data_IF_978999360487
#
_entry.id   IF_978999360487
#
_cell.length_a   1.000
_cell.length_b   1.000
_cell.length_c   1.000
_cell.angle_alpha   90.00
_cell.angle_beta   90.00
_cell.angle_gamma   90.00
#
_symmetry.space_group_name_H-M   'P 1'
#
loop_
_entity.id
_entity.type
_entity.pdbx_description
1 polymer ?
#
# COMPACT_ATOMS: atom_id res chain seq x y z
N UNK A 1 7.74 33.20 18.17
CA UNK A 1 7.01 32.64 17.49
C UNK A 1 7.88 30.96 16.75
N UNK A 2 8.18 30.21 17.54
CA UNK A 2 9.14 29.34 16.61
C UNK A 2 8.31 28.22 16.04
N UNK A 3 8.89 28.37 14.80
CA UNK A 3 8.44 27.45 13.37
C UNK A 3 8.73 25.42 14.06
N UNK A 4 8.14 25.01 14.58
CA UNK A 4 8.43 23.55 14.30
C UNK A 4 8.77 22.60 13.67
N UNK A 5 10.18 22.61 12.88
CA UNK A 5 10.50 22.08 11.95
C UNK A 5 11.21 20.45 12.63
N UNK A 6 9.90 19.39 12.55
CA UNK A 6 9.55 18.12 12.20
C UNK A 6 10.34 17.89 11.06
N UNK A 7 11.60 17.74 10.91
CA UNK A 7 12.18 16.84 10.04
C UNK A 7 13.01 15.40 10.81
N UNK A 8 11.89 14.76 10.60
CA UNK A 8 12.58 13.51 11.11
C UNK A 8 13.51 12.71 9.90
N UNK A 9 15.16 13.22 10.25
CA UNK A 9 16.37 12.84 9.65
C UNK A 9 16.07 11.55 10.10
N UNK A 10 15.84 10.61 9.33
CA UNK A 10 16.50 8.93 9.10
C UNK A 10 17.79 8.77 8.56
N UNK A 11 18.65 8.67 9.56
CA UNK A 11 20.30 8.40 9.32
C UNK A 11 20.76 7.54 8.33
N UNK A 12 21.16 7.66 7.63
CA UNK A 12 21.64 7.16 6.26
C UNK A 12 23.06 6.15 6.87
N UNK A 13 22.88 4.80 6.68
CA UNK A 13 24.35 4.52 6.66
C UNK A 13 24.76 4.50 5.09
N UNK A 14 26.05 4.83 4.86
CA UNK A 14 26.72 4.99 3.16
C UNK A 14 27.02 3.71 3.15
N UNK A 15 26.66 3.08 1.82
CA UNK A 15 27.56 2.35 0.90
C UNK A 15 27.34 2.91 -0.43
N UNK A 16 28.98 2.85 -1.17
CA UNK A 16 29.03 3.68 -2.12
C UNK A 16 28.48 2.83 -3.10
N UNK A 17 27.15 2.91 -3.34
CA UNK A 17 27.12 2.73 -5.11
C UNK A 17 25.62 3.54 -5.07
N UNK A 18 25.50 4.32 -5.76
CA UNK A 18 24.28 5.28 -6.32
C UNK A 18 23.21 4.67 -6.27
N UNK A 19 22.66 4.17 -5.27
CA UNK A 19 21.26 3.44 -5.24
C UNK A 19 19.96 4.74 -5.49
N UNK A 20 19.29 4.07 -6.17
CA UNK A 20 17.80 4.49 -6.06
C UNK A 20 17.51 5.48 -4.37
N UNK A 21 17.06 6.90 -4.86
CA UNK A 21 16.66 7.50 -3.84
C UNK A 21 15.26 7.71 -3.72
N UNK A 22 14.90 7.50 -2.46
CA UNK A 22 13.15 7.90 -2.18
C UNK A 22 13.36 8.61 -1.34
N UNK A 23 12.38 9.96 -0.96
CA UNK A 23 12.22 10.75 -0.25
C UNK A 23 10.51 11.08 0.06
N UNK A 24 10.63 10.73 1.27
CA UNK A 24 9.39 10.90 1.54
C UNK A 24 8.67 12.47 2.41
N UNK A 25 7.70 13.21 1.70
CA UNK A 25 7.76 14.47 2.55
C UNK A 25 6.16 14.34 2.67
N UNK A 26 5.63 14.14 3.92
CA UNK A 26 4.33 14.73 4.64
C UNK A 26 4.24 15.88 5.45
N UNK A 27 3.57 16.63 5.07
CA UNK A 27 3.18 17.95 5.48
C UNK A 27 1.64 18.18 6.17
N UNK A 28 1.64 17.58 7.42
CA UNK A 28 0.08 17.17 7.59
C UNK A 28 -0.52 16.39 7.47
N UNK A 29 -1.74 16.10 6.67
CA UNK A 29 -2.08 14.59 6.01
C UNK A 29 -1.60 14.86 4.25
N UNK A 30 -1.02 15.27 3.87
CA UNK A 30 -0.79 15.25 2.44
C UNK A 30 0.73 15.08 2.32
N UNK A 31 0.72 13.83 2.15
CA UNK A 31 2.34 12.66 2.24
C UNK A 31 2.20 12.16 0.57
N UNK A 32 3.76 12.87 0.63
CA UNK A 32 4.08 12.20 -1.32
C UNK A 32 5.29 11.42 -0.82
N UNK A 33 5.79 10.73 -2.27
CA UNK A 33 7.50 10.37 -2.43
C UNK A 33 8.07 10.65 -3.47
N UNK A 34 9.11 11.45 -3.72
CA UNK A 34 10.06 11.55 -4.93
C UNK A 34 10.83 10.37 -4.96
N UNK A 35 10.89 10.36 -5.96
CA UNK A 35 12.09 8.58 -6.13
C UNK A 35 12.46 9.10 -7.24
N UNK A 36 13.51 9.42 -7.21
CA UNK A 36 14.99 9.54 -7.95
C UNK A 36 15.58 8.13 -8.40
N UNK A 37 15.43 7.90 -9.74
CA UNK A 37 16.36 6.64 -10.28
C UNK A 37 17.41 6.85 -10.69
N UNK A 38 18.35 5.96 -10.84
CA UNK A 38 19.60 5.32 -11.73
C UNK A 38 19.29 4.77 -13.30
N UNK A 39 20.13 4.96 -14.16
CA UNK A 39 20.47 4.25 -15.19
C UNK A 39 20.27 2.81 -14.88
N UNK A 40 19.45 1.76 -15.23
CA UNK A 40 19.01 0.22 -14.93
C UNK A 40 18.17 0.13 -13.56
N UNK A 41 17.76 1.07 -13.00
CA UNK A 41 16.90 0.97 -11.56
C UNK A 41 15.40 0.98 -12.08
N UNK A 42 14.53 0.26 -11.25
CA UNK A 42 13.28 0.03 -11.88
C UNK A 42 12.56 0.29 -10.80
N UNK A 43 11.37 1.09 -10.06
CA UNK A 43 10.31 1.44 -9.78
C UNK A 43 8.83 0.64 -9.59
N UNK A 44 8.35 0.34 -9.05
CA UNK A 44 6.82 -0.07 -9.60
C UNK A 44 6.11 0.73 -8.85
N UNK A 45 4.65 1.29 -9.03
CA UNK A 45 3.84 1.63 -8.31
C UNK A 45 2.49 1.44 -8.93
N UNK A 46 1.26 1.58 -7.48
CA UNK A 46 -0.13 1.11 -7.61
C UNK A 46 -0.40 2.57 -9.02
N UNK A 47 -1.13 1.89 -9.85
CA UNK A 47 -1.68 3.17 -11.00
C UNK A 47 -2.06 3.68 -10.54
N UNK A 48 -1.76 5.13 -10.61
CA UNK A 48 -2.49 6.56 -10.52
C UNK A 48 -1.83 6.77 -8.96
N UNK A 49 -1.34 6.32 -8.50
CA UNK A 49 -0.40 7.53 -7.78
C UNK A 49 0.82 8.05 -8.73
N UNK A 50 1.19 8.52 -9.87
CA UNK A 50 1.66 9.14 -10.14
C UNK A 50 1.39 10.55 -10.20
N UNK A 51 1.94 11.64 -9.98
CA UNK A 51 1.07 12.88 -9.97
C UNK A 51 2.58 13.82 -10.88
N UNK A 52 3.51 13.75 -11.37
CA UNK A 52 4.79 14.13 -11.88
C UNK A 52 5.90 12.82 -12.45
N UNK A 53 6.69 13.06 -13.75
CA UNK A 53 7.69 12.25 -14.25
C UNK A 53 8.54 13.37 -15.09
N UNK A 54 10.38 12.91 -15.10
CA UNK A 54 10.90 13.51 -15.16
C UNK A 54 10.61 13.08 -17.06
N UNK A 55 11.41 14.24 -18.28
CA UNK A 55 11.00 13.35 -19.73
C UNK A 55 11.63 12.47 -20.34
N UNK A 56 13.04 12.21 -19.38
CA UNK A 56 13.21 10.72 -19.76
C UNK A 56 13.20 9.85 -18.68
N UNK A 57 11.76 9.55 -18.20
CA UNK A 57 11.19 8.47 -17.39
C UNK A 57 10.46 7.41 -19.13
N UNK A 58 10.63 6.55 -18.71
CA UNK A 58 9.85 5.39 -19.72
C UNK A 58 8.79 4.96 -18.41
N UNK A 59 7.46 4.93 -18.81
CA UNK A 59 6.30 4.47 -18.03
C UNK A 59 5.43 3.29 -18.38
N UNK A 60 5.60 2.35 -17.96
CA UNK A 60 4.73 0.99 -18.58
C UNK A 60 4.01 0.74 -17.42
N UNK A 61 2.68 0.84 -18.30
CA UNK A 61 1.22 0.67 -17.45
C UNK A 61 0.95 -0.96 -17.43
N UNK A 62 1.32 -2.01 -16.49
CA UNK A 62 0.72 -3.56 -16.69
C UNK A 62 0.27 -4.01 -15.99
N UNK A 63 -1.08 -4.78 -16.39
CA UNK A 63 -1.81 -5.71 -15.57
C UNK A 63 -0.56 -7.06 -15.03
N UNK A 64 -0.67 -7.05 -13.88
CA UNK A 64 0.27 -8.62 -13.44
C UNK A 64 -0.93 -9.74 -13.78
N UNK A 65 -0.74 -10.48 -14.87
CA UNK A 65 -1.50 -11.47 -15.12
C UNK A 65 -1.44 -12.52 -14.44
N UNK A 66 -2.41 -13.46 -14.18
CA UNK A 66 -2.25 -15.38 -14.00
C UNK A 66 -1.97 -15.52 -15.16
N UNK A 67 -0.99 -16.42 -15.08
CA UNK A 67 -0.56 -17.10 -16.83
C UNK A 67 -1.22 -17.85 -17.62
N UNK A 68 -1.92 -17.76 -18.65
CA UNK A 68 -2.73 -18.13 -19.15
C UNK A 68 -4.20 -17.61 -20.51
N UNK A 69 -3.60 -16.44 -20.25
CA UNK A 69 -4.71 -15.54 -21.69
C UNK A 69 -3.66 -14.68 -22.50
N UNK A 70 -4.34 -14.40 -23.73
CA UNK A 70 -4.04 -13.58 -24.35
C UNK A 70 -3.97 -12.45 -24.53
N UNK A 71 -3.44 -11.22 -25.19
CA UNK A 71 -3.22 -9.88 -25.01
C UNK A 71 -4.82 -8.91 -24.44
N UNK A 72 -5.30 -9.51 -25.58
CA UNK A 72 -7.13 -8.87 -25.48
C UNK A 72 -7.79 -8.48 -24.74
N UNK A 73 -7.94 -10.71 -23.96
CA UNK A 73 -8.37 -11.37 -22.95
C UNK A 73 -8.10 -10.72 -21.71
N UNK A 74 -6.85 -10.35 -21.66
CA UNK A 74 -5.86 -9.17 -20.43
C UNK A 74 -6.85 -8.16 -20.31
N UNK A 75 -6.88 -7.24 -21.41
CA UNK A 75 -7.84 -5.98 -21.32
C UNK A 75 -9.18 -5.92 -21.17
N UNK A 76 -9.60 -6.84 -21.66
CA UNK A 76 -11.26 -7.11 -20.93
C UNK A 76 -11.96 -7.39 -19.90
N UNK A 77 -10.80 -8.36 -19.38
CA UNK A 77 -10.85 -8.83 -17.84
C UNK A 77 -10.73 -7.78 -16.56
N UNK A 78 -9.26 -7.13 -17.45
CA UNK A 78 -8.65 -5.97 -16.53
C UNK A 78 -9.72 -5.04 -16.34
N UNK A 79 -9.71 -4.42 -17.27
CA UNK A 79 -11.57 -3.36 -17.35
C UNK A 79 -12.14 -4.35 -16.05
N UNK A 80 -13.10 -5.29 -16.44
CA UNK A 80 -13.94 -5.87 -15.09
C UNK A 80 -13.39 -5.98 -13.98
N UNK A 81 -12.38 -6.49 -13.70
CA UNK A 81 -11.53 -6.84 -12.70
C UNK A 81 -11.55 -5.66 -11.77
N UNK A 82 -10.95 -4.48 -12.68
CA UNK A 82 -11.22 -3.15 -11.90
C UNK A 82 -12.91 -2.49 -11.75
N UNK A 83 -13.23 -2.40 -12.21
CA UNK A 83 -14.59 -2.40 -11.55
C UNK A 83 -15.22 -3.83 -10.48
N UNK A 84 -14.82 -4.53 -9.99
CA UNK A 84 -14.63 -5.68 -9.51
C UNK A 84 -14.09 -5.41 -7.88
N UNK A 85 -13.03 -4.70 -8.08
CA UNK A 85 -11.91 -4.53 -6.76
C UNK A 85 -11.33 -5.56 -6.96
N UNK A 86 -11.23 -6.40 -7.50
CA UNK A 86 -9.97 -7.54 -7.80
C UNK A 86 -8.49 -7.39 -8.89
N UNK A 87 -8.51 -6.19 -9.20
CA UNK A 87 -7.13 -5.79 -9.96
C UNK A 87 -6.15 -4.93 -9.45
N UNK A 88 -5.16 -5.10 -9.15
CA UNK A 88 -3.52 -4.59 -9.02
C UNK A 88 -2.84 -4.11 -10.35
N UNK A 89 -3.26 -2.98 -10.79
CA UNK A 89 -2.31 -2.58 -11.70
C UNK A 89 -1.29 -1.49 -10.81
N UNK A 90 -0.06 -2.19 -11.86
CA UNK A 90 1.08 -1.46 -11.53
C UNK A 90 1.69 -0.86 -12.68
N UNK A 91 2.67 0.36 -12.53
CA UNK A 91 3.03 1.45 -13.25
C UNK A 91 4.63 0.91 -12.97
N UNK A 92 5.40 0.54 -13.87
CA UNK A 92 6.24 0.43 -13.94
C UNK A 92 7.27 1.70 -14.50
N UNK A 93 8.32 2.00 -14.14
CA UNK A 93 9.09 3.19 -13.58
C UNK A 93 10.87 2.74 -14.14
N UNK A 94 11.04 3.38 -15.65
CA UNK A 94 12.54 3.25 -15.62
C UNK A 94 13.13 4.39 -16.42
N UNK A 95 14.50 4.83 -16.44
CA UNK A 95 15.25 5.87 -16.94
C UNK A 95 15.35 5.27 -18.23
N UNK A 96 15.25 6.48 -19.60
CA UNK A 96 15.42 5.89 -21.19
C UNK A 96 17.08 6.49 -21.25
N UNK A 97 17.38 7.07 -20.44
CA UNK A 97 18.86 7.42 -20.94
C UNK A 97 19.94 7.37 -19.66
N UNK A 98 21.53 7.77 -19.70
CA UNK A 98 22.26 7.67 -18.77
C UNK A 98 22.34 8.24 -17.95
N UNK A 99 21.13 9.52 -17.95
CA UNK A 99 21.17 10.29 -16.46
C UNK A 99 20.12 9.89 -15.50
N UNK A 100 20.34 10.26 -14.40
CA UNK A 100 19.10 10.08 -13.25
C UNK A 100 17.61 10.61 -13.69
N UNK A 101 16.38 9.94 -13.22
CA UNK A 101 15.16 10.40 -13.44
C UNK A 101 14.32 10.55 -12.45
N UNK A 102 13.30 11.03 -12.26
CA UNK A 102 12.10 11.17 -11.17
C UNK A 102 11.04 11.24 -11.67
N UNK A 103 10.23 10.59 -10.79
CA UNK A 103 8.79 10.19 -10.36
C UNK A 103 8.07 10.26 -9.37
N UNK A 104 7.31 11.32 -9.24
CA UNK A 104 6.42 11.45 -7.62
C UNK A 104 5.06 11.39 -7.50
N UNK A 105 5.15 10.69 -6.72
CA UNK A 105 3.72 9.65 -6.35
C UNK A 105 3.45 10.51 -5.08
N UNK A 106 1.74 10.18 -5.08
CA UNK A 106 1.03 10.75 -4.08
C UNK A 106 -0.34 9.67 -3.71
N UNK A 107 -0.96 9.24 -2.45
CA UNK A 107 -1.65 8.85 -2.42
C UNK A 107 -3.46 9.95 -2.96
N UNK A 108 -3.87 8.85 -3.47
CA UNK A 108 -5.62 9.02 -3.59
C UNK A 108 -6.28 9.80 -2.10
N UNK A 109 -6.15 9.27 -1.01
CA UNK A 109 -6.61 10.06 -0.12
C UNK A 109 -5.65 10.75 0.65
N UNK A 110 -6.35 11.52 1.59
CA UNK A 110 -5.31 12.96 2.41
C UNK A 110 -4.64 11.93 3.50
N UNK A 111 -3.41 11.53 3.44
CA UNK A 111 -2.55 10.88 4.98
C UNK A 111 -1.10 10.87 4.68
N UNK A 112 -0.32 10.07 5.39
CA UNK A 112 0.86 9.90 5.27
C UNK A 112 1.12 8.89 4.65
N UNK A 113 2.68 9.07 4.10
CA UNK A 113 3.22 7.91 2.86
C UNK A 113 4.60 7.92 4.04
N UNK A 114 5.52 6.82 4.25
CA UNK A 114 5.99 6.11 4.97
C UNK A 114 6.91 5.09 3.55
N UNK A 115 8.41 5.18 4.27
CA UNK A 115 9.18 4.38 3.23
C UNK A 115 8.83 3.01 4.33
N UNK A 116 9.55 1.70 3.92
CA UNK A 116 9.27 0.56 4.69
C UNK A 116 10.72 -0.26 4.36
N UNK A 117 12.09 -0.54 5.28
CA UNK A 117 13.18 -1.12 4.22
C UNK A 117 12.57 -2.89 4.29
N UNK A 118 12.65 -2.96 3.23
CA UNK A 118 12.06 -4.94 2.99
C UNK A 118 13.60 -5.47 2.85
N UNK A 119 13.87 -6.50 3.88
CA UNK A 119 15.23 -7.47 4.06
C UNK A 119 15.27 -8.05 4.96
N UNK A 120 15.31 -7.47 5.53
CA UNK A 120 15.11 -8.00 7.63
C UNK A 120 13.85 -8.57 7.82
N UNK A 121 13.15 -7.73 7.44
CA UNK A 121 12.09 -8.22 7.23
C UNK A 121 10.96 -8.34 6.07
N UNK A 122 9.91 -8.99 6.16
CA UNK A 122 8.82 -9.61 4.93
C UNK A 122 7.78 -8.64 5.72
N UNK A 123 7.05 -7.71 4.41
CA UNK A 123 5.65 -7.00 5.13
C UNK A 123 4.56 -7.62 4.16
N UNK A 124 3.41 -7.59 4.78
CA UNK A 124 1.79 -7.62 4.56
C UNK A 124 1.36 -6.78 4.65
N UNK A 125 1.26 -6.20 3.25
CA UNK A 125 0.60 -4.96 3.01
C UNK A 125 -0.67 -4.82 2.81
N UNK A 126 -1.58 -4.27 3.04
CA UNK A 126 -3.42 -3.84 2.78
C UNK A 126 -3.17 -3.36 1.38
N UNK A 127 -4.33 -4.01 0.31
CA UNK A 127 -3.79 -3.74 -0.91
C UNK A 127 -4.10 -1.76 -1.25
N UNK A 128 -4.66 -1.57 -0.02
CA UNK A 128 -5.28 0.43 -0.51
C UNK A 128 -4.44 0.91 0.12
N UNK A 129 -3.23 0.23 0.65
CA UNK A 129 -1.97 1.30 1.36
C UNK A 129 -0.51 1.13 0.37
N UNK A 130 -0.90 -0.25 0.09
CA UNK A 130 0.90 -0.33 -1.48
C UNK A 130 0.30 1.04 -1.86
N UNK A 131 1.55 1.89 -1.99
CA UNK A 131 1.74 2.80 -2.97
C UNK A 131 2.91 2.37 -3.92
N UNK A 132 3.69 1.70 -3.94
CA UNK A 132 5.05 1.39 -4.47
C UNK A 132 5.95 1.06 -4.25
N UNK A 133 7.12 0.01 -4.92
CA UNK A 133 8.44 -0.57 -4.58
C UNK A 133 9.13 -0.26 -5.25
N UNK A 134 10.87 -0.43 -4.81
CA UNK A 134 11.69 -0.94 -5.84
C UNK A 134 11.89 -1.96 -6.52
N UNK A 135 12.53 -2.19 -7.31
CA UNK A 135 12.66 -3.57 -8.43
C UNK A 135 13.22 -4.70 -7.83
N UNK A 136 14.43 -4.66 -6.55
CA UNK A 136 14.16 -5.53 -5.97
C UNK A 136 13.45 -6.67 -4.93
N UNK A 137 12.30 -5.87 -4.77
CA UNK A 137 11.29 -6.36 -3.76
C UNK A 137 10.73 -7.20 -5.04
N UNK A 138 10.12 -8.38 -4.18
CA UNK A 138 8.95 -9.40 -4.91
C UNK A 138 7.81 -8.73 -4.41
N UNK A 139 6.63 -8.60 -5.29
CA UNK A 139 5.55 -8.36 -4.62
C UNK A 139 4.39 -9.79 -4.76
N UNK A 140 3.88 -10.36 -3.87
CA UNK A 140 3.04 -11.44 -4.19
C UNK A 140 1.64 -11.10 -3.78
N UNK A 141 0.66 -10.69 -4.81
CA UNK A 141 -0.34 -9.87 -4.93
C UNK A 141 -1.60 -11.05 -4.63
N UNK A 142 -1.42 -12.84 -4.70
CA UNK A 142 -2.05 -13.64 -4.38
C UNK A 142 -1.94 -14.03 -2.99
N UNK A 143 -1.87 -13.81 -2.19
CA UNK A 143 -1.19 -13.59 -0.71
C UNK A 143 -1.95 -14.41 0.17
N UNK A 144 -2.28 -15.88 0.08
CA UNK A 144 -3.69 -16.51 0.65
C UNK A 144 -2.98 -16.97 2.40
N UNK A 145 -2.14 -16.53 2.62
CA UNK A 145 -2.36 -16.35 4.22
C UNK A 145 -3.38 -16.39 5.32
N UNK A 146 -4.47 -15.67 4.22
CA UNK A 146 -5.64 -15.62 4.35
C UNK A 146 -6.28 -16.90 4.68
N UNK A 147 -6.95 -17.66 5.52
CA UNK A 147 -8.07 -18.86 5.45
C UNK A 147 -8.73 -18.96 4.51
N UNK A 148 -8.81 -19.47 2.82
CA UNK A 148 -9.68 -19.60 2.13
C UNK A 148 -11.40 -19.86 2.94
N UNK A 149 -11.93 -18.57 2.75
CA UNK A 149 -13.60 -19.38 2.80
C UNK A 149 -14.30 -18.60 3.97
N UNK A 150 -13.61 -17.75 4.28
CA UNK A 150 -14.33 -16.39 5.42
C UNK A 150 -14.78 -15.18 4.89
N UNK A 151 -14.57 -14.67 3.49
CA UNK A 151 -14.91 -13.69 2.85
C UNK A 151 -15.74 -13.79 1.75
N UNK A 152 -16.72 -14.30 1.53
CA UNK A 152 -17.74 -13.67 0.91
C UNK A 152 -18.49 -12.55 0.83
N UNK A 153 -17.94 -11.51 0.10
CA UNK A 153 -18.14 -9.83 -0.42
C UNK A 153 -17.50 -8.77 0.07
N UNK A 154 -16.13 -8.85 0.60
CA UNK A 154 -15.57 -7.84 1.30
C UNK A 154 -14.00 -8.34 0.69
N UNK A 155 -13.85 -7.80 -0.46
CA UNK A 155 -12.33 -8.60 -0.78
C UNK A 155 -11.08 -7.80 -0.47
N UNK A 156 -10.74 -8.44 0.60
CA UNK A 156 -9.37 -8.16 1.43
C UNK A 156 -7.96 -8.49 0.34
N UNK A 157 -7.57 -6.98 -0.36
CA UNK A 157 -6.46 -7.80 -0.84
C UNK A 157 -5.38 -7.36 0.26
N UNK A 158 -3.92 -8.49 -0.10
CA UNK A 158 -2.84 -8.07 0.92
C UNK A 158 -1.71 -8.64 -0.02
N UNK A 159 -1.21 -7.32 -0.41
CA UNK A 159 0.35 -7.80 -0.99
C UNK A 159 1.27 -7.83 -0.09
N UNK A 160 2.42 -9.32 -0.44
CA UNK A 160 3.21 -9.42 0.00
C UNK A 160 4.41 -8.90 -0.04
N UNK A 161 5.48 -8.33 0.14
CA UNK A 161 6.53 -7.59 -0.29
C UNK A 161 7.63 -8.39 0.74
N UNK A 162 8.67 -9.09 0.05
CA UNK A 162 9.80 -10.01 0.26
C UNK A 162 11.14 -9.10 -0.99
N UNK A 163 12.03 -9.84 -0.31
CA UNK A 163 13.10 -9.39 -0.95
C UNK A 163 13.94 -8.61 -0.56
N UNK A 164 14.84 -7.57 -1.32
CA UNK A 164 15.27 -6.37 -0.97
C UNK A 164 15.09 -5.22 -1.30
N UNK A 165 14.44 -4.38 -0.91
CA UNK A 165 14.68 -2.72 -0.84
C UNK A 165 13.51 -1.63 -0.08
N UNK A 166 13.08 -0.44 -0.80
CA UNK A 166 11.77 -0.02 -0.35
C UNK A 166 10.30 -0.61 -0.95
N UNK A 167 9.73 -0.60 0.44
CA UNK A 167 8.42 -0.79 0.41
C UNK A 167 7.62 0.84 0.63
N UNK A 168 7.00 1.91 -0.46
CA UNK A 168 6.50 2.57 0.13
C UNK A 168 5.06 2.17 0.14
N UNK A 169 4.09 2.71 1.44
CA UNK A 169 2.61 2.69 1.57
C UNK A 169 2.07 4.05 2.40
N UNK A 170 1.13 3.86 1.60
CA UNK A 170 0.10 5.06 2.17
C UNK A 170 -0.88 4.95 3.25
N UNK A 171 -1.44 5.75 3.77
CA UNK A 171 -2.45 5.99 4.76
C UNK A 171 -3.36 7.13 4.60
N UNK A 172 -4.78 6.37 5.02
CA UNK A 172 -5.90 7.82 5.16
C UNK A 172 -5.72 8.40 6.43
N UNK A 173 -5.05 9.46 6.90
CA UNK A 173 -4.70 10.21 7.77
C UNK A 173 -3.00 9.77 8.09
N UNK A 174 -2.82 9.83 9.53
CA UNK A 174 -1.70 9.54 10.42
C UNK A 174 -1.47 7.89 10.17
N UNK A 175 0.14 7.93 10.49
CA UNK A 175 0.70 6.56 10.34
C UNK A 175 0.58 6.44 11.66
N UNK A 176 0.53 5.04 12.06
CA UNK A 176 1.35 4.64 13.87
C UNK A 176 2.10 3.43 13.75
N UNK A 177 2.89 3.15 14.03
CA UNK A 177 3.56 1.88 14.46
C UNK A 177 3.13 1.57 15.92
N UNK A 178 2.53 0.08 15.95
CA UNK A 178 2.49 -0.59 16.86
C UNK A 178 3.71 -1.76 17.32
N UNK A 179 4.60 -1.53 18.65
CA UNK A 179 5.14 -3.04 18.15
C UNK A 179 4.14 -4.55 18.95
N UNK A 180 3.93 -5.47 18.79
CA UNK A 180 3.31 -6.43 19.33
C UNK A 180 4.03 -6.91 19.97
N UNK A 181 3.84 -7.28 21.22
CA UNK A 181 4.36 -8.24 22.27
C UNK A 181 3.80 -9.03 23.26
N UNK A 182 2.91 -10.24 22.59
CA UNK A 182 1.99 -10.53 22.70
C UNK A 182 0.68 -11.20 21.97
N UNK A 183 -0.43 -10.13 22.37
CA UNK A 183 -1.44 -10.07 21.20
C UNK A 183 -2.07 -8.82 21.08
N UNK A 184 -3.08 -8.04 20.04
CA UNK A 184 -3.75 -7.16 20.11
C UNK A 184 -4.59 -7.50 18.96
N UNK A 185 -6.14 -6.54 19.23
CA UNK A 185 -6.90 -6.42 18.33
C UNK A 185 -6.86 -5.72 17.42
N UNK A 186 -7.02 -5.42 16.35
CA UNK A 186 -6.77 -4.03 15.42
C UNK A 186 -8.36 -4.24 14.55
N UNK A 187 -8.93 -3.02 14.36
CA UNK A 187 -10.01 -3.10 12.97
C UNK A 187 -9.07 -2.93 11.73
N UNK A 188 -9.57 -4.02 11.03
CA UNK A 188 -9.32 -4.45 9.78
C UNK A 188 -9.37 -2.73 9.02
N UNK A 189 -9.72 -2.05 8.77
CA UNK A 189 -9.66 -0.78 7.94
C UNK A 189 -8.92 0.45 8.71
N UNK A 190 -8.11 -0.09 9.66
CA UNK A 190 -6.84 0.96 10.34
C UNK A 190 -5.60 0.07 10.00
N UNK A 191 -5.40 -1.34 9.29
CA UNK A 191 -4.50 -1.94 8.72
C UNK A 191 -4.02 -1.33 7.54
N UNK A 192 -2.51 -0.45 7.79
CA UNK A 192 -1.45 -0.63 6.90
C UNK A 192 -0.74 -1.46 5.56
N UNK A 193 -0.04 -2.31 7.07
CA UNK A 193 0.97 -3.38 7.07
C UNK A 193 1.29 -3.54 8.65
N UNK A 194 1.56 -4.86 8.37
CA UNK A 194 2.23 -5.55 9.18
C UNK A 194 3.54 -6.89 8.73
N UNK A 195 4.17 -7.16 10.21
CA UNK A 195 5.41 -8.09 9.66
C UNK A 195 5.14 -9.61 9.69
N UNK A 196 5.40 -10.37 8.48
CA UNK A 196 4.79 -11.50 8.29
C UNK A 196 5.02 -12.94 9.84
N UNK A 197 5.98 -12.28 10.02
CA UNK A 197 5.92 -13.02 11.34
C UNK A 197 4.82 -13.13 12.48
N UNK A 198 3.70 -12.04 12.03
CA UNK A 198 2.71 -12.44 13.37
C UNK A 198 2.05 -12.96 13.05
N UNK A 199 1.81 -13.95 13.81
CA UNK A 199 0.03 -14.46 13.96
C UNK A 199 -1.06 -13.89 13.90
N UNK A 200 -2.14 -13.98 12.98
CA UNK A 200 -2.97 -13.04 13.16
C UNK A 200 -4.48 -14.34 12.87
N UNK A 201 -5.46 -13.98 13.69
CA UNK A 201 -6.94 -14.54 13.19
C UNK A 201 -8.12 -12.84 12.66
N UNK A 202 -8.78 -13.86 11.87
CA UNK A 202 -9.83 -12.19 11.64
C UNK A 202 -11.50 -12.74 11.81
N UNK A 203 -11.92 -11.72 12.40
CA UNK A 203 -13.11 -12.31 13.62
C UNK A 203 -13.96 -11.06 13.22
N UNK A 204 -15.54 -11.03 13.94
CA UNK A 204 -16.55 -9.99 13.85
C UNK A 204 -15.87 -9.14 16.04
N UNK A 205 -16.09 -7.90 15.60
CA UNK A 205 -15.92 -7.46 16.81
C UNK A 205 -17.20 -8.30 17.86
N UNK A 206 -16.75 -8.73 18.82
CA UNK A 206 -17.98 -8.93 19.94
C UNK A 206 -19.32 -9.57 19.18
N UNK A 207 -19.14 -10.56 18.41
CA UNK A 207 -20.45 -11.09 17.84
C UNK A 207 -21.03 -10.55 16.74
N UNK A 208 -21.92 -11.26 15.77
CA UNK A 208 -22.59 -10.64 14.71
C UNK A 208 -23.60 -10.07 14.91
N UNK A 209 -24.31 -9.61 15.93
CA UNK A 209 -25.12 -8.72 16.45
C UNK A 209 -24.59 -7.27 17.21
N UNK A 210 -23.31 -7.64 17.93
CA UNK A 210 -22.82 -6.37 18.29
C UNK A 210 -22.13 -5.39 17.41
N UNK A 211 -21.26 -6.38 16.22
CA UNK A 211 -20.44 -6.05 14.84
C UNK A 211 -21.35 -5.51 13.72
N UNK A 212 -22.64 -5.41 13.87
CA UNK A 212 -23.35 -4.56 12.71
C UNK A 212 -24.38 -3.48 13.79
N UNK A 213 -24.43 -3.77 15.00
CA UNK A 213 -24.95 -2.29 16.05
C UNK A 213 -23.44 -1.30 16.09
N UNK A 214 -22.60 -1.56 16.30
CA UNK A 214 -21.44 -0.73 16.67
C UNK A 214 -20.15 -0.51 15.62
N UNK A 215 -20.87 -0.68 14.14
CA UNK A 215 -20.37 0.00 13.01
C UNK A 215 -18.91 -0.45 13.00
N UNK A 216 -18.50 -1.40 13.76
CA UNK A 216 -17.21 -2.30 13.64
C UNK A 216 -16.92 -3.34 12.31
N UNK A 217 -16.18 -3.17 11.40
CA UNK A 217 -16.08 -4.35 10.62
C UNK A 217 -15.90 -5.85 10.88
N UNK A 218 -14.80 -5.75 10.42
CA UNK A 218 -13.81 -7.21 10.66
C UNK A 218 -12.23 -6.75 11.37
N UNK A 219 -12.55 -7.57 12.22
CA UNK A 219 -11.11 -6.97 13.48
C UNK A 219 -10.14 -8.45 13.21
N UNK A 220 -8.89 -7.99 13.28
CA UNK A 220 -7.85 -8.80 13.19
C UNK A 220 -7.23 -8.99 14.50
N UNK A 221 -7.22 -10.07 14.79
CA UNK A 221 -6.37 -10.36 16.44
C UNK A 221 -5.18 -10.90 15.79
N UNK A 222 -3.89 -10.68 16.06
CA UNK A 222 -2.56 -10.50 16.03
C UNK A 222 -2.11 -11.40 17.38
N UNK A 223 -0.93 -11.96 16.81
CA UNK A 223 -0.49 -12.80 18.49
C UNK A 223 0.96 -12.69 17.95
N UNK A 224 2.37 -12.87 18.78
CA UNK A 224 3.65 -13.17 18.72
C UNK A 224 4.40 -12.11 18.50
N UNK A 225 5.58 -11.67 18.16
CA UNK A 225 6.58 -10.39 17.97
C UNK A 225 6.76 -9.92 16.85
N UNK A 226 6.00 -8.64 16.62
CA UNK A 226 6.23 -7.96 15.20
C UNK A 226 5.90 -6.33 15.28
N UNK A 227 5.59 -5.63 14.16
CA UNK A 227 5.34 -4.74 14.00
C UNK A 227 3.90 -4.33 13.19
N UNK A 228 3.12 -3.50 13.61
CA UNK A 228 2.13 -3.26 12.80
C UNK A 228 2.32 -1.73 12.48
N UNK A 229 1.98 -1.39 11.26
CA UNK A 229 1.66 0.11 10.60
C UNK A 229 0.16 0.49 11.03
N UNK A 230 -0.38 1.39 11.47
CA UNK A 230 -1.98 1.40 11.46
C UNK A 230 -2.48 2.71 11.15
N UNK A 231 -3.44 2.89 10.03
CA UNK A 231 -3.84 4.17 10.07
C UNK A 231 -5.01 4.96 10.76
N UNK A 232 -4.80 6.31 11.25
CA UNK A 232 -5.87 6.68 12.08
C UNK A 232 -7.27 7.17 11.73
N UNK A 233 -7.99 6.85 9.72
CA UNK A 233 -8.71 7.08 9.30
C UNK A 233 -9.45 5.84 8.66
N UNK A 234 -10.50 5.59 8.37
CA UNK A 234 -11.06 3.94 7.88
C UNK A 234 -11.46 4.92 6.51
N UNK A 235 -11.51 4.16 5.34
CA UNK A 235 -11.71 4.48 4.15
C UNK A 235 -13.03 4.21 3.50
N UNK A 236 -13.71 2.39 4.41
CA UNK A 236 -14.99 2.49 4.06
C UNK A 236 -15.46 3.20 4.60
N UNK A 237 -15.60 3.98 5.79
CA UNK A 237 -16.15 5.04 7.30
C UNK A 237 -16.25 6.15 6.07
N UNK A 238 -15.49 6.64 5.59
CA UNK A 238 -15.59 7.56 4.62
C UNK A 238 -16.84 7.07 3.37
N UNK A 239 -16.77 6.13 2.69
CA UNK A 239 -17.21 5.82 2.01
C UNK A 239 -18.67 5.51 2.29
N UNK A 240 -18.72 4.90 3.61
CA UNK A 240 -20.47 4.68 4.43
C UNK A 240 -20.84 6.05 4.55
N UNK A 241 -20.07 6.69 5.02
CA UNK A 241 -20.89 8.13 5.09
C UNK A 241 -21.14 9.67 4.18
N UNK A 242 -20.11 9.48 2.89
CA UNK A 242 -20.30 10.31 1.71
C UNK A 242 -21.60 9.26 0.59
N UNK A 243 -21.59 7.73 1.13
CA UNK A 243 -22.26 7.37 -0.03
C UNK A 243 -23.69 7.74 -0.29
N UNK A 244 -24.38 8.04 1.05
CA UNK A 244 -26.11 8.64 1.22
C UNK A 244 -26.17 10.02 0.62
N UNK A 245 -24.84 10.84 0.20
CA UNK A 245 -24.73 11.88 -0.08
C UNK A 245 -24.90 12.09 -1.76
N UNK A 246 -24.16 11.22 -1.97
CA UNK A 246 -24.05 11.32 -3.54
C UNK A 246 -25.09 10.57 -4.51
N UNK A 247 -25.39 11.72 -5.87
CA UNK A 247 -26.49 11.12 -6.70
C UNK A 247 -25.86 9.59 -6.95
N UNK A 248 -27.71 9.27 -7.34
CA UNK A 248 -27.68 7.55 -7.71
C UNK A 248 -26.27 7.70 -8.90
N UNK A 249 -25.82 6.28 -9.38
CA UNK A 249 -25.07 6.16 -10.41
C UNK A 249 -25.77 6.01 -11.52
N UNK A 250 -25.97 6.22 -12.43
CA UNK A 250 -26.72 6.26 -13.71
C UNK A 250 -26.05 5.03 -14.22
N UNK A 251 -26.77 3.95 -14.63
CA UNK A 251 -25.88 3.11 -14.84
C UNK A 251 -25.55 2.65 -16.19
#
# INVERSE_FOLDING_TARGET
MGANTYAARVGRLAHPEVAMNVEVTNLGAFGSALVTLQPGEEFVSEAGAMYRASGNMDIDVKTRKREGGGLWGALKEGAKAMFAGESFFLSTYRVKDNSPGEVGLAPILQGEVSSLEVGSETWICAGGSFMGASGGVELDTQYQGLKKGMFSGEGLVYVRASGQGELLVSAYGRISEVEVRGGITIDNGHIVAFTEGLEYDIGKAGGWIASALSGEGLVMKFRGNGRILVQSHDRDRLGGALGPLLPPREG
#
